data_IF_491384316839
#
_entry.id   IF_491384316839
#
_cell.length_a   1.000
_cell.length_b   1.000
_cell.length_c   1.000
_cell.angle_alpha   90.00
_cell.angle_beta   90.00
_cell.angle_gamma   90.00
#
_symmetry.space_group_name_H-M   'P 1'
#
loop_
_entity.id
_entity.type
_entity.pdbx_description
1 polymer ?
#
# COMPACT_ATOMS: atom_id res chain seq x y z
N UNK A 1 12.91 4.60 -8.45
CA UNK A 1 12.80 3.58 -9.70
C UNK A 1 14.28 2.37 -9.28
N UNK A 2 14.10 1.14 -10.06
CA UNK A 2 15.30 0.14 -9.62
C UNK A 2 15.04 -1.00 -8.21
N UNK A 3 13.82 -0.64 -7.89
CA UNK A 3 13.53 -1.69 -6.59
C UNK A 3 12.96 -2.70 -6.17
N UNK A 4 12.28 -3.15 -7.93
CA UNK A 4 11.87 -4.39 -8.03
C UNK A 4 12.67 -5.74 -8.43
N UNK A 5 12.60 -7.05 -7.86
CA UNK A 5 13.83 -8.17 -7.89
C UNK A 5 13.77 -8.58 -9.55
N UNK A 6 12.58 -7.99 -10.44
CA UNK A 6 13.22 -8.37 -11.46
C UNK A 6 13.91 -7.04 -12.51
N UNK A 7 14.75 -6.56 -11.44
CA UNK A 7 15.77 -5.37 -12.16
C UNK A 7 17.39 -6.07 -12.61
N UNK A 8 17.58 -6.26 -13.64
CA UNK A 8 18.56 -6.61 -14.43
C UNK A 8 19.56 -5.45 -14.82
N UNK A 9 20.68 -6.09 -15.15
CA UNK A 9 21.84 -5.67 -15.85
C UNK A 9 21.25 -5.20 -17.35
N UNK A 10 20.25 -5.72 -17.81
CA UNK A 10 19.48 -5.34 -19.03
C UNK A 10 18.81 -4.38 -18.82
N UNK A 11 18.01 -4.40 -17.92
CA UNK A 11 17.32 -2.91 -17.73
C UNK A 11 18.27 -1.53 -17.18
N UNK A 12 19.18 -1.77 -16.61
CA UNK A 12 20.22 -0.63 -16.64
C UNK A 12 20.96 -0.18 -17.98
N UNK A 13 21.03 -1.38 -18.66
CA UNK A 13 21.66 -0.53 -20.35
C UNK A 13 20.98 0.06 -20.95
N UNK A 14 18.96 -0.54 -21.10
CA UNK A 14 17.88 0.31 -20.93
C UNK A 14 18.17 1.72 -20.96
N UNK A 15 17.95 1.55 -19.32
CA UNK A 15 18.11 2.86 -18.97
C UNK A 15 19.12 3.93 -19.63
N UNK A 16 20.46 3.42 -19.39
CA UNK A 16 21.87 4.24 -19.91
C UNK A 16 21.27 4.62 -21.31
N UNK A 17 20.75 4.12 -22.01
CA UNK A 17 20.23 4.35 -23.72
C UNK A 17 19.62 5.46 -23.28
N UNK A 18 18.18 5.74 -22.50
CA UNK A 18 17.27 6.26 -22.88
C UNK A 18 17.66 7.61 -22.22
N UNK A 19 18.85 7.73 -21.21
CA UNK A 19 19.80 9.27 -20.73
C UNK A 19 20.07 9.89 -21.98
N UNK A 20 20.46 9.51 -23.29
CA UNK A 20 21.07 10.57 -24.10
C UNK A 20 20.08 11.11 -24.75
N UNK A 21 18.09 10.31 -25.06
CA UNK A 21 17.14 11.06 -25.03
C UNK A 21 16.30 11.74 -25.05
N UNK A 22 16.48 11.97 -23.23
CA UNK A 22 15.68 12.35 -22.35
C UNK A 22 16.07 13.40 -21.44
N UNK A 23 15.52 14.23 -21.01
CA UNK A 23 15.88 15.08 -19.73
C UNK A 23 15.63 14.13 -18.44
N UNK A 24 16.69 13.90 -18.14
CA UNK A 24 16.74 12.55 -16.92
C UNK A 24 15.92 13.53 -15.89
N UNK A 25 16.29 14.47 -15.36
CA UNK A 25 16.46 15.33 -14.20
C UNK A 25 14.62 16.07 -14.45
N UNK A 26 14.16 15.83 -15.48
CA UNK A 26 12.66 16.55 -15.35
C UNK A 26 12.25 14.89 -15.08
N UNK A 27 12.03 13.59 -15.93
CA UNK A 27 11.99 12.87 -15.78
C UNK A 27 11.99 12.21 -14.47
N UNK A 28 12.56 12.54 -13.68
CA UNK A 28 12.60 11.85 -12.16
C UNK A 28 11.88 12.73 -11.66
N UNK A 29 11.87 14.19 -11.39
CA UNK A 29 11.18 15.06 -10.57
C UNK A 29 9.78 14.83 -10.96
N UNK A 30 9.00 14.43 -11.96
CA UNK A 30 8.05 13.97 -12.86
C UNK A 30 7.04 12.73 -12.04
N UNK A 31 7.98 11.81 -11.72
CA UNK A 31 7.83 10.48 -11.64
C UNK A 31 7.86 10.09 -10.31
N UNK A 32 8.76 10.91 -9.02
CA UNK A 32 9.67 10.32 -7.89
C UNK A 32 9.57 11.42 -7.33
N UNK A 33 9.65 12.51 -7.18
CA UNK A 33 9.54 13.77 -6.97
C UNK A 33 8.47 14.68 -6.39
N UNK A 34 7.74 14.37 -7.58
CA UNK A 34 6.49 15.82 -6.68
C UNK A 34 5.88 14.80 -6.58
N UNK A 35 5.08 16.25 -5.68
CA UNK A 35 3.13 15.07 -4.63
C UNK A 35 2.58 15.97 -4.60
N UNK A 36 0.99 16.04 -5.30
CA UNK A 36 0.02 17.23 -4.68
C UNK A 36 -0.04 17.75 -3.07
N UNK A 37 -0.24 18.66 -2.70
CA UNK A 37 -0.74 18.93 -1.54
C UNK A 37 -1.46 18.28 -0.32
N UNK A 38 -2.42 17.79 -1.57
CA UNK A 38 -3.68 16.74 -0.59
C UNK A 38 -3.14 15.38 -0.62
N UNK A 39 -2.18 14.92 -1.47
CA UNK A 39 -1.29 13.57 -1.49
C UNK A 39 -0.35 13.57 -0.14
N UNK A 40 0.48 14.87 0.02
CA UNK A 40 1.18 15.06 1.60
C UNK A 40 0.41 15.09 2.62
N UNK A 41 -0.76 15.63 2.35
CA UNK A 41 -1.52 16.29 3.93
C UNK A 41 -2.39 14.73 3.80
N UNK A 42 -2.89 13.82 3.27
CA UNK A 42 -2.86 12.49 3.11
C UNK A 42 -2.24 11.71 4.18
N UNK A 43 -0.66 11.61 3.18
CA UNK A 43 0.28 10.55 3.80
C UNK A 43 0.68 11.29 5.37
N UNK A 44 0.87 12.29 5.83
CA UNK A 44 1.14 12.82 7.22
C UNK A 44 -0.63 12.13 8.03
N UNK A 45 -1.71 12.26 7.22
CA UNK A 45 -2.90 12.13 8.37
C UNK A 45 -2.32 10.27 8.46
N UNK A 46 -2.20 9.56 7.44
CA UNK A 46 -2.10 8.31 7.52
C UNK A 46 -1.12 7.79 8.59
N UNK A 47 -0.03 8.70 8.61
CA UNK A 47 1.07 7.96 9.28
C UNK A 47 0.80 8.60 10.74
N UNK A 48 0.24 9.99 11.29
CA UNK A 48 -0.01 10.01 12.49
C UNK A 48 -1.18 9.24 13.08
N UNK A 49 -2.22 8.18 12.55
CA UNK A 49 -3.26 7.63 12.89
C UNK A 49 -2.92 5.95 12.59
N UNK A 50 -1.79 6.00 12.02
CA UNK A 50 -1.34 3.91 12.10
C UNK A 50 -1.32 3.21 13.28
N UNK A 51 -1.70 2.36 13.04
CA UNK A 51 -2.26 1.21 13.81
C UNK A 51 -1.30 0.18 13.96
N UNK A 52 -0.92 -0.16 14.77
CA UNK A 52 0.29 -1.53 14.91
C UNK A 52 -0.13 -2.63 15.94
N UNK A 53 0.13 -3.82 15.33
CA UNK A 53 -0.97 -5.27 15.61
C UNK A 53 0.80 -6.35 15.60
N UNK A 54 0.53 -6.85 16.47
CA UNK A 54 1.18 -8.78 16.74
C UNK A 54 2.87 -8.21 16.51
N UNK A 55 3.22 -7.64 17.91
CA UNK A 55 4.57 -6.89 18.37
C UNK A 55 4.65 -5.94 16.66
N UNK A 56 4.09 -5.33 16.27
CA UNK A 56 4.70 -4.16 14.93
C UNK A 56 4.79 -4.64 14.01
N UNK A 57 4.61 -5.89 14.04
CA UNK A 57 5.07 -6.45 12.65
C UNK A 57 3.74 -6.22 11.35
N UNK A 58 2.41 -5.84 12.06
CA UNK A 58 1.55 -5.77 11.14
C UNK A 58 1.07 -4.56 11.35
N UNK A 59 0.98 -3.44 9.94
CA UNK A 59 1.19 -1.91 10.59
C UNK A 59 -0.30 -1.56 9.09
N UNK A 60 -1.17 -0.99 10.05
CA UNK A 60 -2.50 -0.93 9.31
C UNK A 60 -2.86 0.48 9.36
N UNK A 61 -2.79 1.36 8.23
CA UNK A 61 -3.54 2.42 7.76
C UNK A 61 -5.02 2.89 7.09
N UNK A 62 -5.48 3.60 7.63
CA UNK A 62 -7.24 3.91 7.21
C UNK A 62 -6.95 5.09 6.75
N UNK A 63 -8.19 4.97 5.32
CA UNK A 63 -8.28 5.89 4.62
C UNK A 63 -9.95 6.26 4.31
N UNK A 64 -10.78 6.50 5.96
CA UNK A 64 -12.41 6.66 5.68
C UNK A 64 -12.80 7.75 5.04
N UNK A 65 -14.17 7.51 4.66
CA UNK A 65 -14.79 8.54 3.55
C UNK A 65 -14.93 9.88 3.72
N UNK A 66 -14.52 10.20 5.30
CA UNK A 66 -14.88 11.38 6.02
C UNK A 66 -13.65 11.77 5.93
N UNK A 67 -12.27 11.21 5.77
CA UNK A 67 -11.28 12.44 5.74
C UNK A 67 -10.63 12.34 4.06
N UNK A 68 -11.40 11.39 3.10
CA UNK A 68 -11.32 11.59 1.94
C UNK A 68 -12.13 13.16 0.98
N UNK A 69 -13.17 13.15 2.06
CA UNK A 69 -14.05 14.32 1.21
C UNK A 69 -13.35 15.19 1.97
N UNK A 70 -12.92 15.19 3.08
CA UNK A 70 -11.97 17.12 4.28
C UNK A 70 -11.01 17.00 3.19
N UNK A 71 -10.15 16.33 2.79
CA UNK A 71 -9.00 16.32 2.05
C UNK A 71 -8.91 17.03 0.59
N UNK A 72 -10.48 16.86 -0.08
CA UNK A 72 -11.03 16.72 -0.98
C UNK A 72 -9.99 15.60 -2.28
N UNK A 73 -9.88 13.85 -1.35
CA UNK A 73 -8.72 13.82 -2.47
C UNK A 73 -9.33 13.01 -3.22
N UNK A 74 -8.83 12.73 -4.59
CA UNK A 74 -9.24 12.33 -5.78
C UNK A 74 -8.27 10.67 -5.76
N UNK A 75 -8.61 10.42 -6.81
CA UNK A 75 -8.42 8.75 -6.83
C UNK A 75 -6.77 8.92 -7.13
N UNK A 76 -6.47 9.39 -7.72
CA UNK A 76 -4.98 9.48 -8.18
C UNK A 76 -3.80 10.01 -6.78
N UNK A 77 -4.96 11.02 -5.87
CA UNK A 77 -3.73 11.55 -4.61
C UNK A 77 -3.93 10.25 -3.73
N UNK A 78 -4.42 9.35 -3.70
CA UNK A 78 -4.42 8.15 -2.93
C UNK A 78 -4.04 6.43 -3.49
N UNK A 79 -4.09 6.88 -4.81
CA UNK A 79 -3.53 5.05 -5.66
C UNK A 79 -1.96 4.69 -4.87
N UNK A 80 -1.34 6.05 -4.65
CA UNK A 80 0.30 4.50 -4.32
C UNK A 80 0.17 5.45 -2.66
N UNK A 81 -0.82 5.30 -2.41
CA UNK A 81 -0.83 5.32 -0.37
C UNK A 81 -0.73 4.72 -0.19
N UNK A 82 -1.36 2.91 -0.53
CA UNK A 82 -1.48 1.86 -0.69
C UNK A 82 0.05 1.22 0.04
N UNK A 83 0.89 1.74 -0.79
CA UNK A 83 2.52 1.13 0.05
C UNK A 83 2.99 1.67 1.17
N UNK A 84 2.47 2.67 1.77
CA UNK A 84 2.96 3.60 2.85
C UNK A 84 3.14 2.58 3.98
N UNK A 85 2.27 2.00 4.29
CA UNK A 85 2.49 0.66 5.62
C UNK A 85 3.33 -0.09 5.71
N UNK A 86 3.77 -0.28 4.39
CA UNK A 86 4.92 -1.43 3.92
C UNK A 86 6.17 -0.73 4.34
N UNK A 87 6.06 0.34 4.31
CA UNK A 87 7.91 1.45 4.59
C UNK A 87 8.10 1.59 5.72
N UNK A 88 7.05 1.20 6.93
CA UNK A 88 7.46 0.81 8.19
C UNK A 88 8.45 0.41 8.44
N UNK A 89 9.50 0.80 9.55
CA UNK A 89 10.80 -0.25 9.61
C UNK A 89 10.29 -1.71 10.66
N UNK A 90 10.43 -2.39 10.55
CA UNK A 90 10.50 -3.78 10.91
C UNK A 90 8.79 -4.26 10.29
N UNK A 91 8.19 -3.98 9.32
CA UNK A 91 6.82 -4.00 8.86
C UNK A 91 6.87 -5.60 8.23
N UNK A 92 6.52 -6.62 8.86
CA UNK A 92 6.49 -7.80 8.20
C UNK A 92 4.97 -8.24 7.31
N UNK A 93 4.35 -7.07 7.35
CA UNK A 93 2.76 -6.98 6.52
C UNK A 93 2.00 -5.67 6.90
N UNK A 94 2.09 -4.64 5.72
CA UNK A 94 1.70 -3.88 5.74
C UNK A 94 0.12 -3.28 5.20
N UNK A 95 -1.14 -2.91 5.57
CA UNK A 95 -2.09 -2.91 5.18
C UNK A 95 -2.63 -1.63 5.14
N UNK A 96 -3.33 -1.16 3.82
CA UNK A 96 -4.43 0.07 3.67
C UNK A 96 -5.74 -0.33 3.83
N UNK A 97 -6.65 0.09 4.55
CA UNK A 97 -8.24 -0.32 4.17
C UNK A 97 -8.76 1.18 4.27
N UNK A 98 -9.40 1.28 2.72
CA UNK A 98 -9.90 2.08 2.09
C UNK A 98 -11.42 2.28 2.30
N UNK A 99 -12.37 3.21 2.58
CA UNK A 99 -13.38 3.19 2.72
C UNK A 99 -13.83 3.42 1.61
N UNK A 100 -14.77 2.64 0.25
CA UNK A 100 -15.50 2.72 -1.01
C UNK A 100 -16.08 3.21 -0.79
N UNK A 101 -17.21 3.05 -0.05
CA UNK A 101 -18.77 3.81 -0.02
C UNK A 101 -18.92 2.91 1.33
N UNK A 102 -20.03 3.72 2.15
CA UNK A 102 -20.58 2.83 3.65
C UNK A 102 -20.45 1.45 3.63
N UNK A 103 -19.72 0.90 4.61
CA UNK A 103 -20.14 -0.76 4.22
C UNK A 103 -18.97 -1.15 3.52
N UNK A 104 -18.79 -0.70 2.95
CA UNK A 104 -17.63 -1.37 1.60
C UNK A 104 -15.87 -1.26 1.75
N UNK A 105 -15.17 -1.91 2.47
CA UNK A 105 -14.26 -1.33 2.26
C UNK A 105 -13.03 -2.12 1.51
N UNK A 106 -12.38 -1.33 1.23
CA UNK A 106 -10.86 -2.20 -0.32
C UNK A 106 -9.94 -2.25 0.48
N UNK A 107 -9.12 -3.13 1.07
CA UNK A 107 -8.19 -4.22 1.05
C UNK A 107 -6.93 -3.89 0.39
N UNK A 108 -5.54 -3.82 0.47
CA UNK A 108 -4.60 -3.49 0.01
C UNK A 108 -3.48 -4.33 0.99
N UNK A 109 -2.84 -4.99 0.88
CA UNK A 109 -1.80 -5.45 1.41
C UNK A 109 -0.31 -5.45 0.69
N UNK A 110 0.59 -5.04 1.63
CA UNK A 110 2.05 -5.45 1.17
C UNK A 110 2.78 -5.82 1.68
N UNK A 111 3.50 -6.86 1.80
CA UNK A 111 4.49 -7.94 2.34
C UNK A 111 5.57 -8.15 2.37
N UNK A 112 6.82 -8.14 2.92
CA UNK A 112 7.89 -8.66 3.02
C UNK A 112 7.99 -10.26 3.02
N UNK A 113 9.13 -10.72 2.42
CA UNK A 113 9.06 -12.58 2.45
C UNK A 113 8.59 -13.68 3.15
N UNK A 114 8.21 -12.94 4.36
CA UNK A 114 7.96 -13.79 5.52
C UNK A 114 6.17 -14.09 5.74
N UNK A 115 5.35 -13.46 4.83
CA UNK A 115 4.14 -13.39 4.47
C UNK A 115 3.63 -13.32 3.49
N UNK A 116 2.56 -14.15 2.74
CA UNK A 116 2.34 -14.41 1.83
C UNK A 116 0.66 -13.41 1.61
N UNK A 117 0.91 -12.16 0.96
CA UNK A 117 -0.26 -11.75 0.67
C UNK A 117 -0.96 -11.66 -0.05
N UNK A 118 -1.22 -13.04 -1.10
CA UNK A 118 -1.75 -13.47 -1.74
C UNK A 118 -2.84 -14.76 -0.63
N UNK A 119 -1.79 -15.16 -0.20
CA UNK A 119 -2.74 -16.26 0.65
C UNK A 119 -3.70 -15.58 1.90
N UNK A 120 -3.69 -14.17 2.03
CA UNK A 120 -4.18 -13.55 3.31
C UNK A 120 -5.34 -12.86 2.79
N UNK A 121 -4.98 -12.62 0.91
CA UNK A 121 -6.44 -11.65 0.69
C UNK A 121 -7.00 -12.64 0.16
N UNK A 122 -6.82 -14.06 -0.27
CA UNK A 122 -7.61 -15.41 -0.66
C UNK A 122 -8.42 -15.52 0.68
N UNK A 123 -8.38 -15.46 1.64
CA UNK A 123 -9.16 -15.62 2.71
C UNK A 123 -10.35 -14.95 2.86
N UNK A 124 -9.83 -13.39 2.80
CA UNK A 124 -11.17 -12.40 2.00
C UNK A 124 -11.58 -12.25 1.05
N UNK A 125 -11.63 -13.42 0.25
CA UNK A 125 -12.20 -13.75 -1.49
C UNK A 125 -11.21 -12.69 -1.96
N UNK A 126 -10.58 -12.62 -1.60
CA UNK A 126 -9.42 -11.47 -2.91
C UNK A 126 -8.59 -12.36 -3.49
N UNK A 127 -7.22 -11.62 -4.21
CA UNK A 127 -6.16 -12.43 -4.47
C UNK A 127 -5.02 -11.24 -5.36
N UNK A 128 -4.30 -12.05 -5.43
CA UNK A 128 -2.79 -11.07 -6.25
C UNK A 128 -1.22 -11.82 -6.60
N UNK A 129 -0.33 -11.26 -5.81
CA UNK A 129 0.62 -11.45 -5.74
C UNK A 129 1.66 -12.04 -4.89
N UNK A 130 2.53 -12.57 -4.19
CA UNK A 130 2.59 -13.12 -2.96
C UNK A 130 3.44 -11.62 -2.30
N UNK A 131 3.65 -10.98 -2.80
CA UNK A 131 4.43 -9.14 -2.03
C UNK A 131 3.10 -8.40 -2.03
N UNK A 132 2.03 -8.54 -3.08
CA UNK A 132 1.40 -7.83 -3.32
C UNK A 132 0.16 -8.07 -3.95
N UNK A 133 -1.31 -8.09 -2.81
CA UNK A 133 -2.56 -8.11 -2.97
C UNK A 133 -3.33 -7.74 -2.14
N UNK A 134 -4.64 -7.78 -3.07
CA UNK A 134 -6.06 -6.87 -2.45
C UNK A 134 -7.60 -7.48 -2.41
N UNK A 135 -8.06 -7.10 -1.51
CA UNK A 135 -9.51 -7.84 -1.21
C UNK A 135 -10.43 -6.73 -1.05
N UNK A 136 -12.03 -6.77 -1.59
CA UNK A 136 -12.94 -6.09 -0.68
C UNK A 136 -13.37 -6.59 0.33
N UNK A 137 -13.70 -5.85 1.13
CA UNK A 137 -14.65 -6.83 2.17
C UNK A 137 -16.26 -5.61 2.65
N UNK A 138 -17.04 -6.35 2.77
CA UNK A 138 -18.27 -5.83 2.94
C UNK A 138 -18.06 -5.67 4.97
N UNK A 139 -18.62 -4.43 5.39
CA UNK A 139 -18.60 -3.85 6.46
C UNK A 139 -17.92 -2.26 6.84
N UNK A 140 -17.44 -2.48 8.38
CA UNK A 140 -16.93 -1.00 9.01
C UNK A 140 -15.16 -1.28 8.08
N UNK A 141 -14.47 -0.13 8.74
CA UNK A 141 -13.15 -0.36 8.52
C UNK A 141 -12.50 -1.01 10.07
N UNK A 142 -13.40 -0.72 10.84
CA UNK A 142 -13.49 -1.95 12.07
C UNK A 142 -13.52 -3.39 12.25
N UNK A 143 -14.90 -3.66 11.11
CA UNK A 143 -14.44 -5.37 11.25
C UNK A 143 -13.55 -5.78 9.62
N UNK A 144 -13.30 -4.59 8.49
CA UNK A 144 -12.58 -5.29 7.93
C UNK A 144 -10.84 -5.20 8.25
N UNK A 145 -10.58 -4.68 8.83
CA UNK A 145 -9.13 -4.65 10.23
C UNK A 145 -9.14 -6.38 11.16
N UNK A 146 -10.53 -6.32 11.44
CA UNK A 146 -10.51 -7.59 12.44
C UNK A 146 -10.29 -8.85 11.56
N UNK A 147 -10.98 -8.77 10.51
CA UNK A 147 -10.89 -9.70 9.49
C UNK A 147 -9.53 -9.86 8.65
N UNK A 148 -8.57 -8.61 8.62
CA UNK A 148 -7.68 -9.02 7.86
C UNK A 148 -5.98 -9.53 8.92
N UNK A 149 -6.52 -8.72 10.09
CA UNK A 149 -5.52 -9.46 11.52
C UNK A 149 -5.67 -11.26 11.78
N UNK A 150 -7.19 -11.05 11.46
CA UNK A 150 -7.22 -12.81 11.78
C UNK A 150 -7.00 -13.30 10.34
N UNK A 151 -6.93 -13.09 9.61
CA UNK A 151 -6.51 -13.50 8.01
C UNK A 151 -4.89 -13.43 8.41
N UNK A 152 -4.25 -12.49 8.73
CA UNK A 152 -2.74 -12.62 9.07
C UNK A 152 -2.47 -13.71 10.02
N UNK A 153 -2.82 -13.68 11.01
CA UNK A 153 -2.48 -14.78 11.90
C UNK A 153 -2.49 -16.36 11.51
N UNK A 154 -3.95 -16.68 10.72
CA UNK A 154 -3.82 -17.72 9.74
C UNK A 154 -2.74 -18.06 8.95
N UNK A 155 -2.21 -17.16 8.14
CA UNK A 155 -0.99 -17.12 7.04
C UNK A 155 0.25 -17.66 8.11
N UNK A 156 0.37 -16.99 9.07
CA UNK A 156 1.48 -17.44 9.88
C UNK A 156 1.89 -18.88 10.85
N UNK A 157 0.66 -18.88 10.69
CA UNK A 157 0.48 -20.22 11.98
C UNK A 157 0.32 -19.56 13.53
N UNK A 158 -0.44 -18.34 13.97
CA UNK A 158 -0.42 -18.28 15.38
C UNK A 158 -1.82 -18.04 15.41
#
# INVERSE_FOLDING_TARGET
GFQYGNTTARTHRIAAALMDVVDVAAVNKALFRTKSRVRLAMESRMVADMKLFDHQRVVVMEIPLSLRQEMQATDADIEELSALPALVEGTDCGVTLRELRPGTVKVSVRTGPRVDACALCRILGGGGHHAASGATVEGTLDEARMAVLAAYRKVIGA
#
